data_IF_937705443088
#
_entry.id   IF_937705443088
#
_cell.length_a   1.000
_cell.length_b   1.000
_cell.length_c   1.000
_cell.angle_alpha   90.00
_cell.angle_beta   90.00
_cell.angle_gamma   90.00
#
_symmetry.space_group_name_H-M   'P 1'
#
loop_
_entity.id
_entity.type
_entity.pdbx_description
1 polymer ?
#
# COMPACT_ATOMS: atom_id res chain seq x y z
N UNK A 1 -17.06 7.89 56.85
CA UNK A 1 -16.98 6.60 55.30
C UNK A 1 -17.71 7.34 54.57
N UNK A 2 -17.60 7.98 53.63
CA UNK A 2 -18.50 8.54 52.60
C UNK A 2 -18.14 7.56 51.31
N UNK A 3 -19.34 7.24 50.31
CA UNK A 3 -19.11 6.26 49.53
C UNK A 3 -17.95 6.78 48.69
N UNK A 4 -17.12 6.26 47.96
CA UNK A 4 -16.26 6.45 46.88
C UNK A 4 -16.23 6.30 45.57
N UNK A 5 -16.71 7.52 44.56
CA UNK A 5 -17.21 7.84 43.44
C UNK A 5 -16.64 6.64 42.52
N UNK A 6 -17.04 6.04 41.72
CA UNK A 6 -16.39 5.32 40.72
C UNK A 6 -16.22 5.99 39.68
N UNK A 7 -14.09 5.98 39.92
CA UNK A 7 -13.19 6.90 38.66
C UNK A 7 -13.49 6.33 37.04
N UNK A 8 -13.77 7.59 36.35
CA UNK A 8 -14.57 7.71 34.78
C UNK A 8 -13.05 6.70 34.01
N UNK A 9 -13.56 5.72 33.30
CA UNK A 9 -12.21 5.23 32.97
C UNK A 9 -11.89 6.44 31.53
N UNK A 10 -10.57 6.46 31.52
CA UNK A 10 -9.66 7.48 31.00
C UNK A 10 -9.88 6.65 29.21
N UNK A 11 -9.59 7.74 28.50
CA UNK A 11 -9.95 8.24 27.33
C UNK A 11 -8.82 6.50 26.21
N UNK A 12 -10.22 5.51 26.69
CA UNK A 12 -9.36 4.23 25.70
C UNK A 12 -9.71 3.76 24.35
N UNK A 13 -8.39 3.85 23.86
CA UNK A 13 -7.77 3.76 22.39
C UNK A 13 -8.69 2.60 22.31
N UNK A 14 -9.95 3.56 21.52
CA UNK A 14 -10.33 2.42 20.64
C UNK A 14 -9.34 1.44 19.37
N UNK A 15 -9.61 0.14 19.20
CA UNK A 15 -8.77 -0.35 18.22
C UNK A 15 -9.47 0.35 16.99
N UNK A 16 -8.77 1.58 16.71
CA UNK A 16 -9.27 2.13 15.08
C UNK A 16 -9.50 1.49 14.40
N UNK A 17 -11.08 1.37 13.89
CA UNK A 17 -11.88 0.67 12.54
C UNK A 17 -10.61 1.85 11.32
N UNK A 18 -10.01 0.90 10.31
CA UNK A 18 -9.36 1.98 9.39
C UNK A 18 -10.90 2.41 8.63
N UNK A 19 -11.88 1.83 8.84
CA UNK A 19 -13.09 2.42 8.42
C UNK A 19 -13.98 3.24 8.56
N UNK A 20 -14.27 4.57 8.18
CA UNK A 20 -14.91 5.10 9.06
C UNK A 20 -15.46 5.88 7.54
N UNK A 21 -16.90 6.79 7.68
CA UNK A 21 -17.25 7.30 6.72
C UNK A 21 -16.74 8.40 6.06
N UNK A 22 -16.82 8.96 5.34
CA UNK A 22 -15.73 10.63 4.64
C UNK A 22 -16.74 11.65 6.06
N UNK A 23 -17.70 11.60 6.55
CA UNK A 23 -18.19 12.64 7.50
C UNK A 23 -18.22 12.21 8.93
N UNK A 24 -17.41 11.24 9.04
CA UNK A 24 -17.16 10.98 10.37
C UNK A 24 -15.58 10.64 10.84
N UNK A 25 -14.63 11.01 9.65
CA UNK A 25 -13.37 10.90 9.37
C UNK A 25 -12.36 12.28 10.23
N UNK A 26 -11.87 11.80 10.95
CA UNK A 26 -10.85 12.92 12.11
C UNK A 26 -9.94 13.61 11.16
N UNK A 27 -9.80 14.46 10.77
CA UNK A 27 -9.37 15.29 9.99
C UNK A 27 -7.48 15.06 10.02
N UNK A 28 -7.06 14.82 11.39
CA UNK A 28 -5.68 14.31 11.97
C UNK A 28 -5.36 12.91 11.76
N UNK A 29 -6.35 11.75 11.68
CA UNK A 29 -6.45 10.95 10.81
C UNK A 29 -6.01 10.40 9.60
N UNK A 30 -6.93 11.30 8.98
CA UNK A 30 -7.07 11.32 7.47
C UNK A 30 -5.49 12.39 6.77
N UNK A 31 -4.98 13.20 7.19
CA UNK A 31 -3.50 13.42 7.36
C UNK A 31 -2.71 12.75 7.53
N UNK A 32 -2.77 11.71 8.81
CA UNK A 32 -1.47 10.97 9.25
C UNK A 32 -1.88 9.66 8.26
N UNK A 33 -2.35 8.94 8.01
CA UNK A 33 -2.82 8.53 6.57
C UNK A 33 -1.95 8.46 5.20
N UNK A 34 -2.16 10.10 4.68
CA UNK A 34 -2.25 10.63 3.63
C UNK A 34 -0.76 10.63 3.55
N UNK A 35 0.23 11.38 4.87
CA UNK A 35 1.72 11.42 5.51
C UNK A 35 2.37 9.86 4.66
N UNK A 36 1.91 9.15 5.66
CA UNK A 36 2.35 7.38 5.60
C UNK A 36 2.25 7.14 4.43
N UNK A 37 1.29 7.15 3.63
CA UNK A 37 0.56 6.22 2.07
C UNK A 37 1.16 6.49 1.13
N UNK A 38 1.31 7.62 1.17
CA UNK A 38 1.71 8.53 0.07
C UNK A 38 3.26 9.97 -0.02
N UNK A 39 3.02 10.59 1.14
CA UNK A 39 4.14 11.22 1.53
C UNK A 39 5.42 10.85 1.75
N UNK A 40 5.29 9.42 2.62
CA UNK A 40 6.47 8.68 2.47
C UNK A 40 6.92 8.08 1.66
N UNK A 41 5.99 7.35 0.74
CA UNK A 41 6.34 7.31 -0.76
C UNK A 41 7.06 7.77 -1.54
N UNK A 42 7.35 9.09 -1.39
CA UNK A 42 7.55 10.41 -2.11
C UNK A 42 9.03 10.56 -1.59
N UNK A 43 9.09 10.66 -0.15
CA UNK A 43 10.12 10.69 0.51
C UNK A 43 11.12 9.82 0.13
N UNK A 44 11.04 8.10 0.00
CA UNK A 44 11.91 7.39 -0.10
C UNK A 44 11.73 7.36 -1.80
N UNK A 45 11.25 7.68 -2.64
CA UNK A 45 11.70 7.31 -4.11
C UNK A 45 12.44 8.63 -4.44
N UNK A 46 12.34 9.64 -3.95
CA UNK A 46 13.46 11.01 -4.22
C UNK A 46 14.50 10.68 -3.50
N UNK A 47 14.66 10.13 -2.77
CA UNK A 47 15.93 9.65 -1.97
C UNK A 47 17.01 8.43 -2.53
N UNK A 48 15.98 7.90 -3.35
CA UNK A 48 16.75 6.74 -4.63
C UNK A 48 16.84 7.28 -5.75
N UNK A 49 16.28 7.99 -6.30
CA UNK A 49 16.35 8.76 -8.07
C UNK A 49 17.36 9.58 -8.00
N UNK A 50 17.54 10.26 -6.97
CA UNK A 50 18.87 11.47 -7.00
C UNK A 50 19.84 10.35 -6.74
N UNK A 51 20.04 9.09 -6.02
CA UNK A 51 21.03 8.48 -6.34
C UNK A 51 21.13 7.58 -7.33
N UNK A 52 19.83 7.06 -8.29
CA UNK A 52 19.76 6.17 -9.12
C UNK A 52 20.29 6.93 -10.62
N UNK A 53 19.54 8.19 -10.28
CA UNK A 53 20.17 8.74 -11.80
C UNK A 53 21.30 8.83 -12.37
N UNK A 54 22.31 9.23 -10.72
CA UNK A 54 23.77 9.71 -11.54
C UNK A 54 24.38 8.22 -11.77
N UNK A 55 24.14 7.25 -11.15
CA UNK A 55 24.32 6.19 -11.66
C UNK A 55 23.98 5.54 -13.03
N UNK A 56 22.70 6.47 -13.71
CA UNK A 56 22.20 5.44 -15.17
C UNK A 56 21.09 4.62 -15.08
N UNK A 57 21.07 3.91 -13.81
CA UNK A 57 20.86 2.67 -13.65
C UNK A 57 19.86 2.60 -11.97
N UNK A 58 18.42 1.83 -12.19
CA UNK A 58 18.16 1.70 -10.95
C UNK A 58 16.59 0.95 -11.23
N UNK A 59 15.75 0.34 -10.46
CA UNK A 59 14.83 -0.05 -10.10
C UNK A 59 13.78 0.83 -8.75
N UNK A 60 12.94 1.42 -8.93
CA UNK A 60 11.88 1.83 -7.86
C UNK A 60 10.39 1.26 -8.38
N UNK A 61 10.38 0.19 -7.20
CA UNK A 61 8.59 -0.43 -6.99
C UNK A 61 7.83 0.21 -5.69
N UNK A 62 6.59 0.37 -5.93
CA UNK A 62 5.61 0.84 -5.09
C UNK A 62 4.94 0.23 -5.07
N UNK A 63 4.40 -0.38 -3.86
CA UNK A 63 3.99 -1.11 -3.14
C UNK A 63 2.26 -0.59 -3.11
N UNK A 64 0.98 -0.82 -4.01
CA UNK A 64 -0.43 -0.28 -4.22
C UNK A 64 -1.41 -1.27 -3.92
N UNK A 65 -2.49 -1.18 -3.46
CA UNK A 65 -3.52 -2.09 -3.14
C UNK A 65 -5.01 -1.65 -4.08
N UNK A 66 -6.08 -2.45 -4.66
CA UNK A 66 -6.75 -1.92 -5.46
C UNK A 66 -7.42 -0.84 -5.00
N UNK A 67 -7.68 -0.62 -3.89
CA UNK A 67 -7.52 0.94 -3.61
C UNK A 67 -6.90 2.16 -4.15
N UNK A 68 -5.93 1.59 -4.78
CA UNK A 68 -5.65 2.76 -5.76
C UNK A 68 -6.01 3.01 -7.06
N UNK A 69 -7.04 2.09 -7.69
CA UNK A 69 -7.78 1.80 -8.95
C UNK A 69 -9.30 2.31 -8.45
N UNK A 70 -9.68 2.09 -7.22
CA UNK A 70 -11.37 2.85 -6.51
C UNK A 70 -11.09 2.72 -6.40
N UNK A 71 -12.38 3.68 -4.92
CA UNK A 71 -12.89 4.14 -3.61
C UNK A 71 -13.13 3.21 -3.40
N UNK A 72 -13.92 2.63 -2.03
CA UNK A 72 -15.28 2.16 -1.46
C UNK A 72 -15.63 2.70 -0.03
N UNK A 73 -16.71 2.45 -0.04
CA UNK A 73 -17.22 3.29 1.23
C UNK A 73 -16.81 2.50 2.30
N UNK A 74 -16.28 3.98 3.44
CA UNK A 74 -14.85 3.78 4.83
C UNK A 74 -13.68 3.64 4.50
N UNK A 75 -13.52 3.72 3.41
CA UNK A 75 -11.94 3.10 3.10
C UNK A 75 -10.99 5.05 2.71
N UNK A 76 -11.48 5.99 2.39
CA UNK A 76 -10.95 7.22 2.07
C UNK A 76 -9.54 7.20 2.51
N UNK A 77 -9.43 7.15 4.07
CA UNK A 77 -8.10 7.08 4.74
C UNK A 77 -6.74 6.17 3.73
N UNK A 78 -7.21 4.87 3.17
CA UNK A 78 -6.73 4.29 2.40
C UNK A 78 -6.78 4.61 1.10
N UNK A 79 -7.23 4.30 0.48
CA UNK A 79 -7.83 5.16 -0.55
C UNK A 79 -7.25 6.42 -1.54
N UNK A 80 -7.19 7.19 -1.04
CA UNK A 80 -6.86 8.65 -1.17
C UNK A 80 -5.08 8.43 -0.66
N UNK A 81 -4.00 8.09 -0.02
CA UNK A 81 -2.55 8.25 -0.37
C UNK A 81 -2.37 7.09 -1.66
N UNK A 82 -3.25 5.87 -1.63
CA UNK A 82 -2.60 5.14 -2.81
C UNK A 82 -3.13 5.89 -4.14
N UNK A 83 -4.02 6.22 -4.35
CA UNK A 83 -4.63 7.14 -5.75
C UNK A 83 -3.10 8.10 -5.45
N UNK A 84 -2.53 8.43 -4.65
CA UNK A 84 -2.04 9.75 -4.61
C UNK A 84 -0.30 8.93 -5.13
N UNK A 85 -0.17 8.08 -3.92
CA UNK A 85 1.02 6.94 -4.86
C UNK A 85 1.38 6.41 -5.84
N UNK A 86 0.04 6.08 -6.85
CA UNK A 86 0.04 5.80 -8.39
C UNK A 86 0.24 6.35 -9.21
N UNK A 87 -0.65 7.78 -8.71
CA UNK A 87 0.11 9.32 -9.40
C UNK A 87 1.33 9.70 -9.28
N UNK A 88 2.12 9.44 -8.98
CA UNK A 88 3.50 9.53 -8.61
C UNK A 88 4.34 8.47 -8.86
N UNK A 89 4.03 7.70 -8.87
CA UNK A 89 4.81 6.43 -9.50
C UNK A 89 4.76 6.54 -10.99
N UNK A 90 3.35 7.06 -11.39
CA UNK A 90 3.49 7.20 -13.00
C UNK A 90 4.38 8.86 -13.14
N UNK A 91 4.26 9.21 -12.81
CA UNK A 91 5.01 10.77 -13.15
C UNK A 91 6.58 10.46 -12.80
N UNK A 92 6.95 9.68 -11.84
CA UNK A 92 8.34 9.24 -12.24
C UNK A 92 8.53 8.40 -12.90
N UNK A 93 8.08 7.48 -13.67
CA UNK A 93 8.21 6.78 -14.62
C UNK A 93 8.69 7.22 -15.55
N UNK A 94 7.62 8.47 -16.00
CA UNK A 94 7.65 9.03 -17.57
C UNK A 94 8.84 10.13 -17.00
N UNK A 95 9.25 10.53 -16.15
CA UNK A 95 10.16 11.56 -15.88
C UNK A 95 11.59 10.58 -15.50
N UNK A 96 11.84 9.58 -15.50
CA UNK A 96 13.21 8.76 -14.82
C UNK A 96 13.38 7.38 -15.82
N UNK A 97 12.39 7.37 -16.63
CA UNK A 97 12.42 5.85 -17.51
C UNK A 97 13.74 6.65 -18.07
N UNK A 98 13.78 7.69 -19.58
CA UNK A 98 14.40 7.97 -20.09
C UNK A 98 16.27 7.81 -19.67
N UNK A 99 16.39 8.02 -17.97
CA UNK A 99 17.11 8.24 -17.60
C UNK A 99 17.89 6.85 -16.96
N UNK A 100 17.22 6.04 -17.52
CA UNK A 100 17.63 4.47 -17.34
C UNK A 100 16.62 4.20 -15.89
N UNK A 101 16.07 4.71 -15.44
CA UNK A 101 15.37 4.10 -14.26
C UNK A 101 14.06 3.42 -14.11
N UNK A 102 13.89 2.16 -13.83
CA UNK A 102 12.59 1.66 -14.38
C UNK A 102 12.00 1.84 -13.17
N UNK A 103 10.47 2.23 -13.38
CA UNK A 103 9.88 2.56 -11.94
C UNK A 103 8.64 1.74 -12.23
N UNK A 104 8.07 1.17 -11.45
CA UNK A 104 6.92 0.10 -11.35
C UNK A 104 5.66 0.37 -10.31
N UNK A 105 4.53 -0.28 -10.22
CA UNK A 105 3.46 0.00 -9.27
C UNK A 105 3.34 -1.35 -9.24
N UNK A 106 2.74 -2.27 -7.97
CA UNK A 106 2.63 -3.35 -8.08
C UNK A 106 1.04 -3.53 -7.21
N UNK A 107 0.40 -3.68 -7.38
CA UNK A 107 -1.21 -3.90 -6.85
C UNK A 107 -1.08 -4.96 -6.83
N UNK A 108 -1.32 -4.94 -5.06
CA UNK A 108 -1.45 -6.25 -4.31
C UNK A 108 -2.99 -6.07 -4.02
N UNK A 109 -4.16 -7.09 -4.78
CA UNK A 109 -5.17 -7.38 -4.21
C UNK A 109 -5.89 -8.43 -3.39
N UNK A 110 -5.45 -8.21 -2.50
CA UNK A 110 -5.69 -9.51 -1.22
C UNK A 110 -4.76 -9.41 0.05
N UNK A 111 -5.37 -9.88 0.89
CA UNK A 111 -4.16 -10.35 2.34
C UNK A 111 -3.04 -11.07 2.00
N UNK A 112 -2.17 -10.35 2.47
CA UNK A 112 -0.76 -10.92 2.55
C UNK A 112 -1.20 -12.00 3.81
N UNK A 113 -0.30 -13.25 3.65
CA UNK A 113 -0.17 -14.55 4.02
C UNK A 113 0.56 -14.18 5.33
N UNK A 114 0.12 -13.52 6.83
CA UNK A 114 0.89 -13.71 8.07
C UNK A 114 0.42 -14.18 9.10
N UNK A 115 1.12 -14.10 10.27
CA UNK A 115 0.41 -14.50 12.00
C UNK A 115 -0.74 -13.70 11.71
N UNK A 116 -0.93 -12.66 11.60
CA UNK A 116 -2.40 -11.88 11.60
C UNK A 116 -3.43 -11.99 10.87
N UNK A 117 -3.27 -12.36 9.83
CA UNK A 117 -4.27 -12.88 8.92
C UNK A 117 -4.45 -14.38 8.49
N UNK A 118 -3.40 -15.83 9.49
CA UNK A 118 -3.79 -16.97 8.94
C UNK A 118 -5.27 -17.63 9.47
N UNK A 119 -6.02 -16.95 10.38
CA UNK A 119 -7.52 -17.39 10.92
C UNK A 119 -8.23 -16.99 9.65
N UNK A 120 -7.56 -15.85 8.62
CA UNK A 120 -8.71 -16.13 7.39
C UNK A 120 -8.73 -17.49 6.45
N UNK A 121 -7.68 -18.43 6.38
CA UNK A 121 -7.24 -19.38 5.70
C UNK A 121 -8.60 -20.60 6.25
N UNK A 122 -8.64 -20.53 7.91
CA UNK A 122 -9.85 -21.48 8.01
C UNK A 122 -11.30 -21.13 7.33
N UNK A 123 -11.35 -19.49 8.05
CA UNK A 123 -13.15 -18.75 7.23
C UNK A 123 -13.08 -18.78 5.47
N UNK A 124 -11.70 -18.51 4.54
CA UNK A 124 -11.79 -18.70 3.13
C UNK A 124 -11.69 -19.42 2.48
N UNK A 125 -11.11 -20.89 3.03
CA UNK A 125 -10.07 -21.85 2.45
C UNK A 125 -9.01 -21.74 1.94
N UNK A 126 -8.34 -22.69 1.84
CA UNK A 126 -6.86 -23.03 0.91
C UNK A 126 -7.08 -21.56 0.14
N UNK A 127 -5.09 -21.42 -0.32
CA UNK A 127 -5.12 -20.23 -1.58
C UNK A 127 -6.29 -18.91 -1.37
N UNK A 128 -6.90 -18.73 -0.11
CA UNK A 128 -7.54 -17.26 0.15
C UNK A 128 -6.28 -16.04 0.52
N UNK A 129 -4.87 -16.22 0.58
CA UNK A 129 -4.21 -14.86 1.09
C UNK A 129 -2.87 -15.35 0.16
N UNK A 130 -2.47 -14.09 -0.29
CA UNK A 130 -1.28 -14.22 -1.18
C UNK A 130 0.17 -14.68 -0.28
N UNK A 131 0.91 -15.59 -0.86
CA UNK A 131 2.16 -15.71 0.02
C UNK A 131 2.87 -14.93 -0.27
N UNK A 132 4.14 -14.37 0.84
CA UNK A 132 4.81 -13.63 0.61
C UNK A 132 5.85 -13.77 -0.53
N UNK A 133 6.25 -14.70 -0.88
CA UNK A 133 7.26 -15.23 -1.96
C UNK A 133 6.69 -15.30 -3.27
N UNK A 134 5.61 -15.59 -3.47
CA UNK A 134 4.87 -15.34 -4.72
C UNK A 134 5.03 -13.79 -5.04
N UNK A 135 4.40 -12.77 -4.51
CA UNK A 135 4.71 -11.43 -4.08
C UNK A 135 6.36 -11.07 -4.38
N UNK A 136 7.32 -11.40 -3.91
CA UNK A 136 8.56 -11.11 -3.56
C UNK A 136 9.37 -11.44 -5.51
N UNK A 137 8.93 -12.83 -5.98
CA UNK A 137 8.55 -13.42 -7.53
C UNK A 137 8.77 -12.38 -8.55
N UNK A 138 7.62 -12.09 -7.75
CA UNK A 138 6.92 -10.67 -9.07
C UNK A 138 8.16 -9.10 -9.05
N UNK A 139 8.46 -8.99 -7.51
CA UNK A 139 9.09 -7.64 -7.39
C UNK A 139 10.15 -8.10 -8.18
N UNK A 140 11.14 -9.09 -7.90
CA UNK A 140 12.34 -9.66 -8.52
C UNK A 140 12.33 -9.34 -10.37
N UNK A 141 11.09 -10.23 -10.79
CA UNK A 141 11.02 -10.22 -11.90
C UNK A 141 10.82 -9.04 -12.81
N UNK A 142 10.03 -7.34 -11.94
CA UNK A 142 10.03 -6.75 -12.40
C UNK A 142 11.49 -6.21 -12.58
N UNK A 143 12.52 -6.22 -11.43
CA UNK A 143 14.01 -5.70 -11.35
C UNK A 143 14.65 -5.87 -12.28
N UNK A 144 14.52 -7.31 -12.86
CA UNK A 144 15.73 -8.30 -13.72
C UNK A 144 15.01 -7.72 -15.10
N UNK A 145 13.78 -7.28 -15.19
CA UNK A 145 13.15 -6.73 -16.71
C UNK A 145 14.58 -6.18 -17.95
N UNK A 146 14.45 -6.67 -18.98
CA UNK A 146 15.46 -5.94 -19.90
C UNK A 146 14.63 -4.50 -20.27
N UNK A 147 15.42 -3.53 -20.48
CA UNK A 147 15.09 -1.86 -20.81
C UNK A 147 13.92 -1.86 -22.17
N UNK A 148 14.02 -2.79 -23.22
CA UNK A 148 13.30 -3.06 -23.91
C UNK A 148 11.58 -3.21 -23.16
N UNK A 149 11.48 -3.97 -22.64
CA UNK A 149 9.56 -4.38 -22.09
C UNK A 149 9.78 -4.52 -20.36
N UNK A 150 10.00 -2.93 -19.73
CA UNK A 150 9.82 -2.31 -18.31
C UNK A 150 7.69 -2.65 -18.41
N UNK A 151 8.10 -3.61 -17.55
CA UNK A 151 6.46 -3.37 -17.00
C UNK A 151 6.06 -2.12 -16.01
N UNK A 152 4.92 -1.16 -16.39
CA UNK A 152 4.91 -0.23 -15.74
C UNK A 152 3.86 -0.68 -14.42
N UNK A 153 2.96 -0.73 -14.27
CA UNK A 153 1.70 -2.17 -13.61
C UNK A 153 1.60 -3.13 -13.43
N UNK A 154 1.38 -3.84 -12.66
CA UNK A 154 0.70 -5.38 -12.44
C UNK A 154 0.06 -5.64 -11.16
N UNK A 155 -1.14 -6.84 -11.14
CA UNK A 155 -2.25 -7.03 -10.43
C UNK A 155 -1.65 -8.74 -10.08
N UNK A 156 -2.10 -8.41 -8.33
CA UNK A 156 -1.90 -9.65 -7.58
C UNK A 156 -2.26 -9.82 -6.73
N UNK A 157 -3.47 -11.15 -6.99
CA UNK A 157 -4.37 -11.31 -6.37
C UNK A 157 -3.94 -13.31 -5.63
N UNK A 158 -5.21 -13.52 -4.90
CA UNK A 158 -4.96 -14.38 -4.41
C UNK A 158 -6.25 -15.69 -5.16
N UNK A 159 -5.60 -16.86 -5.17
CA UNK A 159 -6.45 -17.74 -6.66
C UNK A 159 -7.68 -17.85 -5.66
N UNK A 160 -8.58 -17.69 -4.43
CA UNK A 160 -9.73 -17.78 -3.95
C UNK A 160 -10.52 -16.51 -3.99
N UNK A 161 -9.94 -16.06 -4.82
CA UNK A 161 -11.12 -14.80 -4.72
C UNK A 161 -12.54 -14.77 -5.97
N UNK A 162 -13.32 -14.66 -5.49
CA UNK A 162 -14.78 -14.64 -6.90
C UNK A 162 -14.50 -13.25 -6.89
N UNK A 163 -15.22 -13.39 -8.40
CA UNK A 163 -15.96 -11.80 -9.19
C UNK A 163 -17.23 -12.02 -9.38
#
# INVERSE_FOLDING_TARGET
>A
MGPSRPSLPGPGVSPRSHRAGTSAIDPADFERCWKIGCFGGFLVAQAAARRMVKRGRGTIIFSGATAALRGSAGFANLAVPKFGLRALAQSMARELGPQGIHVAFVVIDGQIESARYQHLIAERGEDSLLAPDAIAQTYWAIHQQPRSAWTFETDLRPWAEKF
#
